data_IF_570012345238
#
_entry.id   IF_570012345238
#
_cell.length_a   1.000
_cell.length_b   1.000
_cell.length_c   1.000
_cell.angle_alpha   90.00
_cell.angle_beta   90.00
_cell.angle_gamma   90.00
#
_symmetry.space_group_name_H-M   'P 1'
#
loop_
_entity.id
_entity.type
_entity.pdbx_description
1 polymer ?
2 polymer ?
3 non-polymer ?
4 water ?
#
# COMPACT_ATOMS: atom_id res chain seq x y z
N UNK A 10 -19.28 9.14 -4.10
CA UNK A 10 -18.43 7.93 -4.27
C UNK A 10 -19.03 6.63 -3.72
N UNK A 11 -19.79 6.71 -2.64
CA UNK A 11 -20.35 5.50 -2.01
C UNK A 11 -21.34 4.73 -2.87
N UNK A 12 -21.93 5.41 -3.83
CA UNK A 12 -22.85 4.82 -4.79
C UNK A 12 -22.19 3.73 -5.66
N UNK A 13 -20.85 3.76 -5.74
CA UNK A 13 -20.11 2.72 -6.44
C UNK A 13 -20.22 1.35 -5.75
N UNK A 14 -20.69 1.31 -4.51
CA UNK A 14 -20.91 0.04 -3.82
C UNK A 14 -22.28 -0.49 -4.14
N UNK A 15 -23.17 0.38 -4.63
CA UNK A 15 -24.59 0.04 -4.84
C UNK A 15 -24.88 -0.49 -6.25
N UNK A 16 -24.21 0.05 -7.27
CA UNK A 16 -24.32 -0.49 -8.63
C UNK A 16 -23.47 -1.73 -8.93
N UNK A 17 -23.30 -2.07 -10.21
CA UNK A 17 -22.47 -3.23 -10.59
C UNK A 17 -21.00 -2.96 -10.37
N UNK A 18 -20.25 -4.01 -10.08
CA UNK A 18 -18.88 -3.86 -9.64
C UNK A 18 -17.93 -3.31 -10.70
N UNK A 19 -18.22 -3.51 -12.00
CA UNK A 19 -17.34 -2.98 -13.07
C UNK A 19 -17.14 -1.46 -12.95
N UNK A 20 -18.16 -0.74 -12.51
CA UNK A 20 -18.04 0.69 -12.28
C UNK A 20 -17.05 0.99 -11.17
N UNK A 21 -17.10 0.21 -10.08
CA UNK A 21 -16.18 0.37 -8.94
C UNK A 21 -14.77 0.11 -9.41
N UNK A 22 -14.60 -0.98 -10.14
CA UNK A 22 -13.29 -1.39 -10.57
C UNK A 22 -12.68 -0.36 -11.51
N UNK A 23 -13.47 0.19 -12.44
CA UNK A 23 -12.95 1.23 -13.31
C UNK A 23 -12.59 2.49 -12.52
N UNK A 24 -13.38 2.85 -11.52
CA UNK A 24 -12.99 3.96 -10.67
C UNK A 24 -11.60 3.72 -10.01
N UNK A 25 -11.36 2.51 -9.52
CA UNK A 25 -10.10 2.21 -8.85
C UNK A 25 -8.92 2.23 -9.81
N UNK A 26 -9.13 1.77 -11.04
CA UNK A 26 -8.11 1.91 -12.08
C UNK A 26 -7.82 3.35 -12.44
N UNK A 27 -8.83 4.20 -12.50
CA UNK A 27 -8.66 5.62 -12.87
C UNK A 27 -7.89 6.38 -11.79
N UNK A 28 -8.17 6.13 -10.52
CA UNK A 28 -7.46 6.82 -9.44
C UNK A 28 -6.12 6.13 -9.02
N UNK A 29 -5.68 5.09 -9.73
CA UNK A 29 -4.35 4.55 -9.50
C UNK A 29 -3.35 5.70 -9.64
N UNK A 30 -2.44 5.88 -8.67
CA UNK A 30 -1.42 6.94 -8.78
C UNK A 30 -0.50 6.73 -9.97
N UNK A 31 -0.03 7.82 -10.56
CA UNK A 31 0.77 7.74 -11.78
C UNK A 31 2.20 7.37 -11.37
N UNK A 32 2.94 6.90 -12.37
CA UNK A 32 4.33 6.47 -12.22
C UNK A 32 5.11 7.54 -11.47
N UNK A 33 5.96 7.14 -10.53
CA UNK A 33 6.80 8.10 -9.83
C UNK A 33 8.26 7.88 -10.24
N UNK A 34 8.98 8.98 -10.41
CA UNK A 34 10.43 8.98 -10.65
C UNK A 34 11.15 9.32 -9.36
N UNK A 35 12.35 8.77 -9.17
CA UNK A 35 13.06 8.84 -7.90
C UNK A 35 14.23 9.85 -7.86
N UNK A 36 14.81 10.13 -9.04
CA UNK A 36 16.05 10.93 -9.21
C UNK A 36 17.27 10.20 -8.63
N UNK A 48 22.35 6.31 -1.57
CA UNK A 48 21.16 5.89 -2.31
C UNK A 48 20.08 5.36 -1.35
N UNK A 49 20.23 5.65 -0.07
CA UNK A 49 19.21 5.35 0.94
C UNK A 49 18.33 6.59 1.06
N UNK A 50 18.96 7.75 0.92
CA UNK A 50 18.28 9.03 0.86
C UNK A 50 17.38 9.17 -0.37
N UNK A 51 17.62 8.36 -1.40
CA UNK A 51 16.76 8.37 -2.58
C UNK A 51 15.42 7.77 -2.23
N UNK A 52 15.45 6.63 -1.52
CA UNK A 52 14.23 5.93 -1.16
C UNK A 52 13.43 6.70 -0.12
N UNK A 53 14.12 7.34 0.82
CA UNK A 53 13.46 8.18 1.80
C UNK A 53 12.70 9.30 1.16
N UNK A 54 13.29 9.89 0.12
CA UNK A 54 12.63 10.96 -0.63
C UNK A 54 11.42 10.41 -1.38
N UNK A 55 11.61 9.27 -2.02
CA UNK A 55 10.60 8.62 -2.82
C UNK A 55 9.44 8.14 -1.95
N UNK A 56 9.73 7.59 -0.78
CA UNK A 56 8.70 7.08 0.11
C UNK A 56 7.88 8.20 0.70
N UNK A 57 8.53 9.36 0.92
CA UNK A 57 7.84 10.51 1.47
C UNK A 57 6.80 10.99 0.48
N UNK A 58 7.20 11.07 -0.77
CA UNK A 58 6.29 11.45 -1.84
C UNK A 58 5.17 10.44 -2.12
N UNK A 59 5.42 9.16 -1.88
CA UNK A 59 4.41 8.17 -2.09
C UNK A 59 3.38 8.16 -0.98
N UNK A 60 3.75 8.63 0.20
CA UNK A 60 2.78 8.83 1.26
C UNK A 60 1.77 9.89 0.84
N UNK A 61 2.24 10.97 0.21
CA UNK A 61 1.35 12.06 -0.19
C UNK A 61 0.32 11.54 -1.19
N UNK A 62 0.83 10.85 -2.19
CA UNK A 62 0.05 10.17 -3.22
C UNK A 62 -0.92 9.13 -2.64
N UNK A 63 -0.44 8.34 -1.70
CA UNK A 63 -1.28 7.38 -1.02
C UNK A 63 -2.44 8.07 -0.26
N UNK A 64 -2.17 9.21 0.39
CA UNK A 64 -3.23 9.89 1.14
C UNK A 64 -4.39 10.31 0.25
N UNK A 65 -4.09 10.92 -0.90
CA UNK A 65 -5.15 11.34 -1.81
C UNK A 65 -5.79 10.14 -2.50
N UNK A 66 -5.04 9.04 -2.63
CA UNK A 66 -5.58 7.79 -3.18
C UNK A 66 -6.64 7.25 -2.22
N UNK A 67 -6.29 7.13 -0.95
CA UNK A 67 -7.22 6.71 0.09
C UNK A 67 -8.53 7.50 0.03
N UNK A 68 -8.43 8.82 -0.13
CA UNK A 68 -9.62 9.66 -0.21
C UNK A 68 -10.56 9.37 -1.39
N UNK A 69 -10.00 8.88 -2.50
CA UNK A 69 -10.78 8.37 -3.62
C UNK A 69 -11.30 6.92 -3.45
N UNK A 70 -10.96 6.23 -2.37
CA UNK A 70 -11.58 4.95 -2.10
C UNK A 70 -12.97 5.17 -1.54
N UNK A 71 -13.99 4.68 -2.23
CA UNK A 71 -15.35 4.81 -1.73
C UNK A 71 -15.49 4.27 -0.28
N UNK A 72 -16.18 5.05 0.55
CA UNK A 72 -16.37 4.75 1.95
C UNK A 72 -15.33 5.36 2.90
N UNK A 73 -14.11 5.56 2.42
CA UNK A 73 -13.00 5.95 3.30
C UNK A 73 -13.26 7.28 3.98
N UNK A 74 -13.63 8.27 3.17
CA UNK A 74 -13.92 9.62 3.64
C UNK A 74 -15.14 9.72 4.57
N UNK A 75 -15.96 8.67 4.68
CA UNK A 75 -17.07 8.61 5.64
C UNK A 75 -16.63 8.18 7.05
N UNK A 76 -15.42 7.65 7.17
CA UNK A 76 -14.83 7.41 8.48
C UNK A 76 -14.54 8.77 9.13
N UNK A 77 -14.61 8.82 10.44
CA UNK A 77 -14.13 9.97 11.21
C UNK A 77 -12.68 10.23 10.81
N UNK A 78 -12.27 11.50 10.85
CA UNK A 78 -10.91 11.86 10.49
C UNK A 78 -9.91 11.13 11.32
N UNK A 79 -10.20 10.93 12.60
CA UNK A 79 -9.18 10.36 13.43
C UNK A 79 -9.03 8.86 13.09
N UNK A 80 -10.12 8.21 12.72
CA UNK A 80 -10.01 6.86 12.18
C UNK A 80 -9.36 6.81 10.79
N UNK A 81 -9.55 7.82 9.96
CA UNK A 81 -8.86 7.86 8.68
C UNK A 81 -7.39 7.92 8.93
N UNK A 82 -7.03 8.66 9.97
CA UNK A 82 -5.66 8.85 10.36
C UNK A 82 -5.09 7.53 10.85
N UNK A 83 -5.81 6.85 11.72
CA UNK A 83 -5.33 5.59 12.31
C UNK A 83 -5.09 4.47 11.31
N UNK A 84 -6.03 4.32 10.39
CA UNK A 84 -5.93 3.39 9.29
C UNK A 84 -4.66 3.66 8.46
N UNK A 85 -4.55 4.88 7.97
CA UNK A 85 -3.45 5.24 7.13
C UNK A 85 -2.12 5.06 7.81
N UNK A 86 -2.03 5.41 9.07
CA UNK A 86 -0.75 5.32 9.70
C UNK A 86 -0.38 3.90 10.09
N UNK A 87 -1.32 2.97 10.01
CA UNK A 87 -1.03 1.57 10.21
C UNK A 87 -0.93 0.75 8.92
N UNK A 88 -1.43 1.23 7.77
CA UNK A 88 -1.33 0.47 6.54
C UNK A 88 -0.48 1.10 5.43
N UNK A 89 -0.06 2.34 5.58
CA UNK A 89 0.59 3.04 4.51
C UNK A 89 1.75 2.26 3.90
N UNK A 90 2.54 1.60 4.72
CA UNK A 90 3.67 0.86 4.21
C UNK A 90 3.22 -0.40 3.48
N UNK A 91 2.13 -1.00 3.92
CA UNK A 91 1.53 -2.10 3.16
C UNK A 91 1.11 -1.67 1.75
N UNK A 92 0.55 -0.47 1.62
CA UNK A 92 0.18 0.02 0.27
C UNK A 92 1.41 0.34 -0.61
N UNK A 93 2.43 0.95 -0.03
CA UNK A 93 3.64 1.25 -0.76
C UNK A 93 4.27 -0.04 -1.25
N UNK A 94 4.43 -1.01 -0.36
CA UNK A 94 5.04 -2.30 -0.66
C UNK A 94 4.25 -3.06 -1.70
N UNK A 95 2.93 -3.00 -1.63
CA UNK A 95 2.11 -3.66 -2.65
C UNK A 95 2.25 -2.99 -4.04
N UNK A 96 2.47 -1.68 -4.07
CA UNK A 96 2.76 -1.01 -5.32
C UNK A 96 4.10 -1.45 -5.89
N UNK A 97 5.14 -1.59 -5.06
CA UNK A 97 6.42 -2.06 -5.57
C UNK A 97 6.23 -3.47 -6.12
N UNK A 98 5.44 -4.28 -5.44
CA UNK A 98 5.21 -5.63 -5.90
C UNK A 98 4.54 -5.69 -7.29
N UNK A 99 3.42 -4.97 -7.53
CA UNK A 99 2.72 -4.99 -8.83
C UNK A 99 3.66 -4.54 -9.94
N UNK A 100 4.49 -3.54 -9.65
CA UNK A 100 5.43 -3.00 -10.64
C UNK A 100 6.55 -3.97 -10.97
N UNK A 101 6.87 -4.85 -10.03
CA UNK A 101 7.91 -5.84 -10.19
C UNK A 101 7.40 -7.19 -10.70
N UNK A 102 6.09 -7.37 -10.85
CA UNK A 102 5.54 -8.68 -11.25
C UNK A 102 6.08 -9.22 -12.60
N UNK A 103 6.19 -8.39 -13.65
CA UNK A 103 6.72 -8.86 -14.93
C UNK A 103 8.24 -9.09 -14.97
N UNK A 104 8.99 -8.60 -13.98
CA UNK A 104 10.45 -8.74 -13.94
C UNK A 104 10.88 -10.03 -13.22
N UNK A 105 12.19 -10.26 -13.13
CA UNK A 105 12.72 -11.46 -12.47
C UNK A 105 13.93 -11.13 -11.57
N UNK A 106 13.79 -11.42 -10.27
CA UNK A 106 14.80 -11.07 -9.26
C UNK A 106 15.14 -9.59 -9.25
N UNK A 107 14.16 -8.76 -9.59
CA UNK A 107 14.32 -7.30 -9.57
C UNK A 107 13.07 -6.63 -9.00
N UNK A 108 13.29 -5.51 -8.33
CA UNK A 108 12.27 -4.73 -7.63
C UNK A 108 12.16 -3.35 -8.22
N UNK A 109 11.05 -3.07 -8.88
CA UNK A 109 10.77 -1.76 -9.45
C UNK A 109 10.24 -0.77 -8.42
N UNK A 110 11.14 -0.17 -7.65
CA UNK A 110 10.78 0.91 -6.73
C UNK A 110 10.25 2.15 -7.43
N UNK A 111 10.73 2.40 -8.65
CA UNK A 111 10.28 3.54 -9.47
C UNK A 111 10.56 3.28 -10.95
N UNK A 112 9.99 4.11 -11.82
CA UNK A 112 10.28 4.04 -13.27
C UNK A 112 11.80 4.05 -13.57
N UNK A 113 12.55 4.84 -12.80
CA UNK A 113 14.00 5.01 -12.98
C UNK A 113 14.85 4.41 -11.82
N UNK A 114 14.26 3.53 -11.02
CA UNK A 114 14.96 2.87 -9.94
C UNK A 114 14.55 1.40 -9.82
N UNK A 115 15.11 0.58 -10.70
CA UNK A 115 14.94 -0.87 -10.67
C UNK A 115 16.19 -1.47 -10.03
N UNK A 116 16.02 -2.45 -9.15
CA UNK A 116 17.13 -2.95 -8.36
C UNK A 116 17.07 -4.44 -8.16
N UNK A 117 18.16 -5.12 -8.45
CA UNK A 117 18.30 -6.52 -8.07
C UNK A 117 18.69 -6.58 -6.58
N UNK A 118 18.81 -7.79 -6.05
CA UNK A 118 19.17 -8.03 -4.65
C UNK A 118 20.52 -7.38 -4.29
N UNK A 119 21.51 -7.52 -5.16
CA UNK A 119 22.80 -6.86 -4.98
C UNK A 119 22.68 -5.35 -5.02
N UNK A 120 21.98 -4.82 -6.02
CA UNK A 120 21.74 -3.39 -6.12
C UNK A 120 21.11 -2.80 -4.87
N UNK A 121 20.33 -3.61 -4.16
CA UNK A 121 19.55 -3.18 -3.00
C UNK A 121 20.35 -3.23 -1.70
N UNK A 122 21.31 -4.14 -1.60
CA UNK A 122 22.28 -4.12 -0.49
C UNK A 122 23.04 -2.80 -0.56
N UNK A 123 23.42 -2.42 -1.78
CA UNK A 123 24.26 -1.26 -2.06
C UNK A 123 23.56 0.06 -1.81
N UNK A 124 22.23 0.09 -1.95
CA UNK A 124 21.45 1.27 -1.59
C UNK A 124 21.09 1.29 -0.09
N UNK A 125 21.78 0.46 0.70
CA UNK A 125 21.62 0.38 2.15
C UNK A 125 20.29 -0.17 2.66
N UNK A 126 19.80 -1.25 2.03
CA UNK A 126 18.52 -1.87 2.39
C UNK A 126 18.68 -3.20 3.09
N UNK A 127 19.92 -3.64 3.29
CA UNK A 127 20.18 -4.93 3.90
C UNK A 127 19.42 -6.02 3.19
N UNK A 128 18.74 -6.86 3.98
CA UNK A 128 18.02 -8.04 3.48
C UNK A 128 16.64 -7.72 2.91
N UNK A 129 16.30 -6.45 2.72
CA UNK A 129 14.94 -6.09 2.35
C UNK A 129 14.60 -6.58 0.95
N UNK A 130 15.58 -6.54 0.05
CA UNK A 130 15.37 -7.01 -1.30
C UNK A 130 14.88 -8.46 -1.35
N UNK A 131 15.48 -9.31 -0.53
CA UNK A 131 15.07 -10.70 -0.43
C UNK A 131 13.65 -10.83 0.09
N UNK A 132 13.29 -10.03 1.07
CA UNK A 132 11.96 -10.06 1.67
C UNK A 132 10.93 -9.65 0.64
N UNK A 133 11.22 -8.57 -0.06
CA UNK A 133 10.35 -8.07 -1.09
C UNK A 133 10.16 -9.02 -2.24
N UNK A 134 11.22 -9.75 -2.62
CA UNK A 134 11.11 -10.68 -3.76
C UNK A 134 10.32 -11.91 -3.37
N UNK A 135 10.37 -12.30 -2.11
CA UNK A 135 9.48 -13.35 -1.60
C UNK A 135 7.98 -13.03 -1.80
N UNK A 136 7.57 -11.79 -1.52
CA UNK A 136 6.20 -11.32 -1.79
C UNK A 136 5.91 -11.34 -3.27
N UNK A 137 6.83 -10.80 -4.04
CA UNK A 137 6.68 -10.72 -5.49
C UNK A 137 6.49 -12.12 -6.11
N UNK A 138 7.26 -13.12 -5.68
CA UNK A 138 7.10 -14.48 -6.21
C UNK A 138 5.75 -15.09 -5.84
N UNK A 139 5.30 -14.83 -4.62
CA UNK A 139 4.02 -15.28 -4.18
C UNK A 139 2.88 -14.68 -5.04
N UNK A 140 3.00 -13.43 -5.45
CA UNK A 140 1.97 -12.84 -6.31
C UNK A 140 2.12 -13.28 -7.79
N UNK A 141 3.36 -13.54 -8.20
CA UNK A 141 3.66 -14.04 -9.54
C UNK A 141 2.99 -15.40 -9.73
N UNK A 142 3.14 -16.30 -8.75
CA UNK A 142 2.44 -17.59 -8.75
C UNK A 142 0.94 -17.46 -9.05
N UNK A 143 0.31 -16.39 -8.61
CA UNK A 143 -1.14 -16.18 -8.82
C UNK A 143 -1.51 -15.62 -10.20
N UNK A 144 -0.56 -14.96 -10.87
CA UNK A 144 -0.83 -14.26 -12.14
C UNK A 144 -1.88 -13.16 -11.91
N UNK A 145 -1.65 -12.36 -10.88
CA UNK A 145 -2.52 -11.26 -10.48
C UNK A 145 -2.86 -10.33 -11.67
N UNK A 146 -4.14 -10.12 -11.89
CA UNK A 146 -4.60 -9.11 -12.83
C UNK A 146 -4.61 -7.73 -12.16
N UNK A 147 -4.70 -6.73 -13.02
CA UNK A 147 -4.59 -5.34 -12.65
C UNK A 147 -5.84 -4.95 -11.89
N UNK A 148 -6.97 -5.52 -12.30
CA UNK A 148 -8.24 -5.33 -11.62
C UNK A 148 -8.20 -5.93 -10.20
N UNK A 149 -7.56 -7.09 -10.08
CA UNK A 149 -7.49 -7.82 -8.85
C UNK A 149 -6.61 -7.08 -7.87
N UNK A 150 -5.47 -6.62 -8.36
CA UNK A 150 -4.58 -5.75 -7.61
C UNK A 150 -5.25 -4.49 -7.01
N UNK A 151 -6.04 -3.74 -7.76
CA UNK A 151 -6.60 -2.51 -7.16
C UNK A 151 -7.66 -2.79 -6.11
N UNK A 152 -8.40 -3.88 -6.28
CA UNK A 152 -9.34 -4.33 -5.28
C UNK A 152 -8.61 -4.85 -4.06
N UNK A 153 -7.54 -5.59 -4.29
CA UNK A 153 -6.76 -6.13 -3.18
C UNK A 153 -6.09 -4.98 -2.38
N UNK A 154 -5.51 -4.00 -3.07
CA UNK A 154 -4.89 -2.81 -2.46
C UNK A 154 -5.88 -2.00 -1.61
N UNK A 155 -7.06 -1.79 -2.13
CA UNK A 155 -8.13 -1.15 -1.38
C UNK A 155 -8.56 -1.97 -0.16
N UNK A 156 -8.61 -3.28 -0.35
CA UNK A 156 -8.97 -4.20 0.73
C UNK A 156 -7.90 -4.23 1.83
N UNK A 157 -6.64 -4.22 1.46
CA UNK A 157 -5.58 -4.11 2.47
C UNK A 157 -5.67 -2.82 3.29
N UNK A 158 -5.97 -1.69 2.65
CA UNK A 158 -6.24 -0.45 3.37
C UNK A 158 -7.29 -0.66 4.46
N UNK A 159 -8.38 -1.33 4.08
CA UNK A 159 -9.54 -1.49 4.94
C UNK A 159 -9.39 -2.61 5.97
N UNK A 160 -8.31 -3.37 5.91
CA UNK A 160 -8.05 -4.48 6.84
C UNK A 160 -7.07 -4.11 7.96
N UNK A 161 -7.03 -2.83 8.25
CA UNK A 161 -5.99 -2.21 9.06
C UNK A 161 -5.63 -2.80 10.44
N UNK A 162 -6.59 -3.05 11.32
CA UNK A 162 -6.17 -3.46 12.68
C UNK A 162 -5.38 -2.45 13.55
N UNK A 163 -5.53 -1.16 13.32
CA UNK A 163 -4.99 -0.21 14.30
C UNK A 163 -5.61 -0.37 15.71
N UNK A 164 -4.74 -0.31 16.71
CA UNK A 164 -5.15 -0.24 18.12
C UNK A 164 -5.96 1.03 18.43
N UNK A 165 -5.73 2.10 17.66
CA UNK A 165 -6.37 3.41 17.88
C UNK A 165 -7.72 3.60 17.18
N UNK A 166 -8.31 2.57 16.61
CA UNK A 166 -9.57 2.76 15.89
C UNK A 166 -10.72 2.88 16.88
N UNK A 167 -11.63 3.83 16.64
CA UNK A 167 -12.73 4.17 17.55
C UNK A 167 -14.01 3.48 17.13
N UNK A 168 -14.43 3.73 15.90
CA UNK A 168 -15.59 3.07 15.34
C UNK A 168 -15.18 1.81 14.54
N UNK A 169 -14.92 0.73 15.27
CA UNK A 169 -14.59 -0.56 14.68
C UNK A 169 -15.65 -1.05 13.70
N UNK A 170 -16.91 -0.84 14.04
CA UNK A 170 -18.05 -1.23 13.21
C UNK A 170 -18.01 -0.53 11.84
N UNK A 171 -17.64 0.75 11.81
CA UNK A 171 -17.54 1.49 10.54
C UNK A 171 -16.39 0.99 9.64
N UNK A 172 -15.23 0.73 10.23
CA UNK A 172 -14.12 0.15 9.50
C UNK A 172 -14.46 -1.27 8.98
N UNK A 173 -15.13 -2.07 9.80
CA UNK A 173 -15.56 -3.39 9.40
C UNK A 173 -16.54 -3.31 8.23
N UNK A 174 -17.44 -2.35 8.25
CA UNK A 174 -18.43 -2.18 7.21
C UNK A 174 -17.79 -1.81 5.85
N UNK A 175 -16.79 -0.95 5.88
CA UNK A 175 -16.03 -0.62 4.67
C UNK A 175 -15.24 -1.82 4.15
N UNK A 176 -14.59 -2.54 5.07
CA UNK A 176 -13.89 -3.79 4.74
C UNK A 176 -14.82 -4.76 4.01
N UNK A 177 -16.03 -4.89 4.52
CA UNK A 177 -17.01 -5.82 3.95
C UNK A 177 -17.44 -5.49 2.55
N UNK A 178 -17.67 -4.21 2.28
CA UNK A 178 -18.04 -3.79 0.94
C UNK A 178 -16.92 -4.04 -0.04
N UNK A 179 -15.68 -3.83 0.38
CA UNK A 179 -14.55 -4.02 -0.56
C UNK A 179 -14.32 -5.50 -0.82
N UNK A 180 -14.52 -6.29 0.20
CA UNK A 180 -14.45 -7.72 0.08
C UNK A 180 -15.55 -8.23 -0.84
N UNK A 181 -16.75 -7.73 -0.63
CA UNK A 181 -17.88 -8.09 -1.49
C UNK A 181 -17.58 -7.69 -2.95
N UNK A 182 -16.96 -6.54 -3.15
CA UNK A 182 -16.63 -6.10 -4.48
C UNK A 182 -15.68 -7.09 -5.14
N UNK A 183 -14.65 -7.52 -4.41
CA UNK A 183 -13.75 -8.54 -4.94
C UNK A 183 -14.48 -9.84 -5.33
N UNK A 184 -15.37 -10.31 -4.46
CA UNK A 184 -16.19 -11.50 -4.76
C UNK A 184 -17.03 -11.32 -6.03
N UNK A 185 -17.79 -10.22 -6.06
CA UNK A 185 -18.58 -9.88 -7.24
C UNK A 185 -17.69 -9.82 -8.49
N UNK A 186 -16.54 -9.20 -8.36
CA UNK A 186 -15.63 -9.15 -9.48
C UNK A 186 -15.19 -10.55 -9.90
N UNK A 187 -14.84 -11.42 -8.96
CA UNK A 187 -14.30 -12.72 -9.37
C UNK A 187 -15.36 -13.62 -9.99
N UNK A 188 -16.62 -13.45 -9.63
CA UNK A 188 -17.73 -14.22 -10.17
C UNK A 188 -18.17 -13.83 -11.60
N UNK A 189 -17.76 -12.66 -12.11
CA UNK A 189 -17.95 -12.30 -13.52
C UNK A 189 -16.90 -12.92 -14.46
N UNK A 199 -13.53 -19.56 -8.58
CA UNK A 199 -14.41 -19.25 -7.44
C UNK A 199 -13.92 -20.02 -6.21
N UNK A 200 -12.63 -19.72 -5.98
CA UNK A 200 -11.72 -20.00 -4.88
C UNK A 200 -10.58 -18.91 -5.04
N UNK A 201 -10.70 -18.11 -6.09
CA UNK A 201 -9.71 -17.18 -6.55
C UNK A 201 -9.53 -16.00 -5.59
N UNK A 202 -10.63 -15.50 -5.03
CA UNK A 202 -10.57 -14.40 -4.07
C UNK A 202 -9.72 -14.77 -2.87
N UNK A 203 -9.96 -15.98 -2.35
CA UNK A 203 -9.32 -16.49 -1.15
C UNK A 203 -7.83 -16.62 -1.35
N UNK A 204 -7.46 -17.03 -2.54
CA UNK A 204 -6.07 -17.14 -2.91
C UNK A 204 -5.38 -15.81 -2.84
N UNK A 205 -6.05 -14.79 -3.34
CA UNK A 205 -5.61 -13.43 -3.15
C UNK A 205 -5.49 -13.07 -1.68
N UNK A 206 -6.50 -13.36 -0.86
CA UNK A 206 -6.45 -12.96 0.57
C UNK A 206 -5.32 -13.64 1.31
N UNK A 207 -4.96 -14.87 0.90
CA UNK A 207 -3.88 -15.61 1.53
C UNK A 207 -2.47 -15.02 1.27
N UNK A 208 -2.36 -14.01 0.39
CA UNK A 208 -1.09 -13.25 0.26
C UNK A 208 -1.01 -12.03 1.18
N UNK A 209 -2.10 -11.67 1.84
CA UNK A 209 -2.07 -10.54 2.76
C UNK A 209 -1.17 -10.72 4.02
N UNK A 210 -1.15 -11.87 4.66
CA UNK A 210 -0.25 -12.07 5.79
C UNK A 210 1.21 -11.76 5.42
N UNK A 211 1.67 -12.28 4.27
CA UNK A 211 3.02 -11.96 3.76
C UNK A 211 3.20 -10.48 3.39
N UNK A 212 2.16 -9.88 2.83
CA UNK A 212 2.24 -8.45 2.53
C UNK A 212 2.47 -7.66 3.84
N UNK A 213 1.76 -8.01 4.88
CA UNK A 213 1.89 -7.26 6.13
C UNK A 213 3.23 -7.53 6.86
N UNK A 214 3.75 -8.74 6.77
CA UNK A 214 5.03 -9.07 7.40
C UNK A 214 6.13 -8.32 6.66
N UNK A 215 6.03 -8.30 5.34
CA UNK A 215 7.03 -7.67 4.50
C UNK A 215 7.09 -6.16 4.75
N UNK A 216 5.93 -5.52 4.75
CA UNK A 216 5.82 -4.13 5.13
C UNK A 216 6.43 -3.83 6.51
N UNK A 217 6.20 -4.67 7.50
CA UNK A 217 6.77 -4.46 8.82
C UNK A 217 8.28 -4.56 8.85
N UNK A 218 8.84 -5.39 7.95
CA UNK A 218 10.30 -5.44 7.79
C UNK A 218 10.83 -4.15 7.19
N UNK A 219 10.16 -3.62 6.18
CA UNK A 219 10.58 -2.39 5.55
C UNK A 219 10.53 -1.27 6.58
N UNK A 220 9.45 -1.21 7.35
CA UNK A 220 9.32 -0.25 8.45
C UNK A 220 10.45 -0.29 9.46
N UNK A 221 10.77 -1.48 9.91
CA UNK A 221 11.82 -1.66 10.92
C UNK A 221 13.16 -1.19 10.38
N UNK A 222 13.40 -1.42 9.10
CA UNK A 222 14.67 -1.01 8.53
C UNK A 222 14.80 0.51 8.50
N UNK A 223 13.74 1.21 8.09
CA UNK A 223 13.79 2.66 7.96
C UNK A 223 13.66 3.38 9.32
N UNK A 224 13.11 2.69 10.32
CA UNK A 224 13.09 3.21 11.66
C UNK A 224 14.51 3.17 12.22
N UNK A 225 15.27 2.13 11.86
CA UNK A 225 16.67 2.03 12.20
C UNK A 225 17.49 3.16 11.58
N UNK A 226 17.14 3.56 10.36
CA UNK A 226 17.80 4.65 9.66
C UNK A 226 17.51 6.00 10.35
N UNK A 227 16.29 6.16 10.88
CA UNK A 227 15.92 7.34 11.65
C UNK A 227 16.87 7.56 12.82
N UNK A 228 17.14 6.47 13.56
CA UNK A 228 17.95 6.52 14.77
C UNK A 228 19.40 6.90 14.52
N UNK A 229 19.99 6.36 13.45
CA UNK A 229 21.35 6.72 13.04
C UNK A 229 21.51 8.23 12.89
N UNK A 230 20.50 8.90 12.33
CA UNK A 230 20.51 10.34 12.22
C UNK A 230 21.36 10.90 11.10
N UNK A 231 22.04 10.03 10.34
CA UNK A 231 22.82 10.47 9.17
C UNK A 231 21.86 11.04 8.13
N UNK A 232 21.01 10.17 7.60
CA UNK A 232 20.16 10.48 6.46
C UNK A 232 19.02 11.40 6.91
N UNK A 233 18.92 12.59 6.32
CA UNK A 233 17.78 13.49 6.61
C UNK A 233 16.47 13.01 5.95
N UNK A 234 15.39 13.12 6.71
CA UNK A 234 14.08 12.67 6.26
C UNK A 234 13.08 13.77 6.44
N UNK A 235 12.13 13.85 5.53
CA UNK A 235 11.11 14.90 5.58
C UNK A 235 10.10 14.64 6.68
N UNK A 236 9.34 15.67 7.03
CA UNK A 236 8.44 15.68 8.17
C UNK A 236 7.45 14.54 8.16
N UNK A 237 6.68 14.44 7.06
CA UNK A 237 5.61 13.45 6.92
C UNK A 237 6.12 12.02 7.10
N UNK A 238 7.28 11.72 6.48
CA UNK A 238 7.90 10.40 6.58
C UNK A 238 8.28 10.06 8.03
N UNK A 239 8.86 11.02 8.76
CA UNK A 239 9.17 10.83 10.17
C UNK A 239 7.92 10.60 11.00
N UNK A 240 6.94 11.45 10.80
CA UNK A 240 5.65 11.32 11.48
C UNK A 240 5.03 9.92 11.31
N UNK A 241 5.10 9.36 10.10
CA UNK A 241 4.49 8.06 9.83
C UNK A 241 5.31 6.90 10.39
N UNK A 242 6.63 7.09 10.49
CA UNK A 242 7.50 6.11 11.14
C UNK A 242 7.30 6.07 12.66
N UNK A 243 7.06 7.23 13.26
CA UNK A 243 6.79 7.31 14.70
C UNK A 243 5.52 6.54 15.04
N UNK A 244 4.49 6.68 14.20
CA UNK A 244 3.18 6.02 14.38
C UNK A 244 3.18 4.51 14.06
N UNK B 4 -0.95 14.98 12.11
CA UNK B 4 -0.71 16.46 12.02
C UNK B 4 -0.26 16.94 10.64
N UNK B 5 0.91 16.55 10.14
CA UNK B 5 1.17 16.70 8.70
C UNK B 5 0.11 15.88 7.94
N UNK B 6 -0.10 14.68 8.41
CA UNK B 6 -1.15 13.80 7.95
C UNK B 6 -2.52 14.46 8.05
N UNK B 7 -2.81 15.15 9.14
CA UNK B 7 -4.10 15.84 9.22
C UNK B 7 -4.22 16.88 8.13
N UNK B 8 -3.14 17.61 7.85
CA UNK B 8 -3.16 18.64 6.82
C UNK B 8 -3.45 18.08 5.43
N UNK B 9 -2.84 16.96 5.06
CA UNK B 9 -3.15 16.39 3.73
C UNK B 9 -4.52 15.72 3.66
N UNK B 10 -5.03 15.23 4.80
CA UNK B 10 -6.33 14.56 4.81
C UNK B 10 -7.50 15.52 4.62
N UNK B 11 -7.33 16.72 5.15
CA UNK B 11 -8.36 17.74 5.25
C UNK B 11 -8.18 18.80 4.17
N UNK B 12 -7.14 18.63 3.33
CA UNK B 12 -7.06 19.34 2.06
C UNK B 12 -8.24 18.87 1.19
#
# INVERSE_FOLDING_TARGET
GSSHHHHHHLEVLFQGPVNALVSHLLVVEPEKLYAMPDPAGPDGHLPAVATLCDLFDREIVVTISWAKSIPGFSSLSLSDQMSVLQSVWMEVLVLGVAQRSLPLQDELAFAEDLVLDEEGARAAGLGELGAALLQLVRRLQALRLEREEYVLLKALALANSDSVHIEDAEAVEQLREALHEALLEYEAGRAGPGGGAERRRAGRLLLTLPLLRQTAGKVLAHFYGVKLEGKVPMHKLFLEMLEAMMD
RPASELLKYLTT
#
